data_IF_262754707184
#
_entry.id   IF_262754707184
#
_cell.length_a   1.000
_cell.length_b   1.000
_cell.length_c   1.000
_cell.angle_alpha   90.00
_cell.angle_beta   90.00
_cell.angle_gamma   90.00
#
_symmetry.space_group_name_H-M   'P 1'
#
loop_
_entity.id
_entity.type
_entity.pdbx_description
1 polymer ?
#
# COMPACT_ATOMS: atom_id res chain seq x y z
N UNK A 1 -32.81 9.87 21.55
CA UNK A 1 -31.90 9.35 22.26
C UNK A 1 -30.67 9.81 21.53
N UNK A 2 -29.38 10.34 21.88
CA UNK A 2 -28.14 10.37 21.25
C UNK A 2 -26.96 9.53 21.18
N UNK A 3 -26.46 9.47 19.93
CA UNK A 3 -25.10 8.47 19.78
C UNK A 3 -24.14 8.93 19.31
N UNK A 4 -22.89 8.94 20.17
CA UNK A 4 -21.78 10.30 20.00
C UNK A 4 -22.24 11.67 19.63
N UNK A 5 -23.26 12.09 20.61
CA UNK A 5 -23.42 13.28 20.78
C UNK A 5 -24.34 13.65 19.38
N UNK A 6 -25.17 12.67 18.03
CA UNK A 6 -25.60 12.97 17.49
C UNK A 6 -27.31 12.36 17.35
N UNK A 7 -28.33 13.27 16.51
CA UNK A 7 -28.90 12.19 16.64
C UNK A 7 -29.32 11.16 15.78
N UNK A 8 -30.19 10.27 16.24
CA UNK A 8 -30.11 9.26 15.38
C UNK A 8 -30.85 9.42 13.85
N UNK A 9 -31.58 10.44 14.13
CA UNK A 9 -32.00 10.49 12.60
C UNK A 9 -30.66 11.50 11.41
N UNK A 10 -29.90 12.25 12.63
CA UNK A 10 -28.69 12.46 11.64
C UNK A 10 -27.78 11.42 11.28
N UNK A 11 -27.17 10.52 11.68
CA UNK A 11 -27.03 9.12 11.95
C UNK A 11 -27.65 8.17 10.58
N UNK A 12 -29.16 7.91 10.72
CA UNK A 12 -29.65 7.38 9.92
C UNK A 12 -29.22 8.19 8.61
N UNK A 13 -29.28 9.54 8.22
CA UNK A 13 -29.29 10.25 7.03
C UNK A 13 -27.82 10.37 6.53
N UNK A 14 -27.13 10.37 7.48
CA UNK A 14 -25.25 10.58 6.74
C UNK A 14 -24.48 9.35 6.82
N UNK A 15 -24.52 8.65 8.17
CA UNK A 15 -23.58 7.74 8.46
C UNK A 15 -24.14 6.40 8.30
N UNK A 16 -25.37 5.99 7.40
CA UNK A 16 -26.23 4.47 7.40
C UNK A 16 -25.66 4.07 5.98
N UNK A 17 -25.03 3.74 5.51
CA UNK A 17 -24.66 2.90 4.03
C UNK A 17 -25.24 1.46 4.20
N UNK A 18 -25.98 1.24 3.31
CA UNK A 18 -26.68 -0.71 3.46
C UNK A 18 -27.19 -1.15 4.35
N UNK A 19 -27.72 -0.48 5.42
CA UNK A 19 -27.86 -1.13 6.81
C UNK A 19 -26.84 -1.18 7.72
N UNK A 20 -25.85 -0.28 7.29
CA UNK A 20 -24.73 -0.29 8.32
C UNK A 20 -24.14 1.03 8.75
N UNK A 21 -23.51 0.85 9.98
CA UNK A 21 -22.58 2.67 9.89
C UNK A 21 -21.73 2.28 9.41
N UNK A 22 -21.06 3.84 8.30
CA UNK A 22 -20.22 3.60 7.57
C UNK A 22 -19.95 5.49 7.45
N UNK A 23 -18.97 5.78 7.82
CA UNK A 23 -18.39 7.22 8.33
C UNK A 23 -17.93 7.69 6.76
N UNK A 24 -17.68 6.75 5.89
CA UNK A 24 -17.22 6.84 4.38
C UNK A 24 -18.20 7.93 3.78
N UNK A 25 -19.64 7.17 3.73
CA UNK A 25 -21.12 8.15 3.72
C UNK A 25 -20.84 9.43 3.56
N UNK A 26 -20.67 10.26 5.08
CA UNK A 26 -21.22 11.62 5.72
C UNK A 26 -19.42 11.89 5.00
N UNK A 27 -18.76 11.59 4.66
CA UNK A 27 -17.64 12.40 3.87
C UNK A 27 -18.11 12.46 2.03
N UNK A 28 -18.35 11.36 1.73
CA UNK A 28 -19.18 11.26 0.32
C UNK A 28 -20.41 12.45 -0.06
N UNK A 29 -21.30 12.64 0.83
CA UNK A 29 -22.18 13.54 1.35
C UNK A 29 -22.04 14.71 1.28
N UNK A 30 -21.08 14.69 2.24
CA UNK A 30 -20.41 16.37 1.97
C UNK A 30 -19.69 17.19 0.78
N UNK A 31 -19.13 16.60 0.38
CA UNK A 31 -18.68 16.54 -1.21
C UNK A 31 -19.64 17.03 -1.92
N UNK A 32 -20.55 16.19 -1.87
CA UNK A 32 -21.71 16.65 -3.01
C UNK A 32 -22.75 17.87 -2.43
N UNK A 33 -23.12 17.71 -0.83
CA UNK A 33 -24.08 18.73 -0.96
C UNK A 33 -23.65 19.91 -0.31
N UNK A 34 -21.91 20.01 -0.31
CA UNK A 34 -21.22 21.46 0.48
C UNK A 34 -20.44 21.68 -0.20
N UNK A 35 -19.41 20.63 -1.41
CA UNK A 35 -18.16 21.10 -2.44
C UNK A 35 -18.76 20.55 -3.66
N UNK A 36 -20.09 21.38 -4.09
CA UNK A 36 -20.52 21.15 -5.32
C UNK A 36 -20.45 19.81 -6.49
N UNK A 37 -20.01 18.48 -4.94
CA UNK A 37 -19.56 17.46 -5.91
C UNK A 37 -18.42 17.42 -6.84
N UNK A 38 -17.42 17.96 -6.51
CA UNK A 38 -16.33 18.14 -7.10
C UNK A 38 -15.44 17.38 -7.42
N UNK A 39 -15.21 15.71 -6.20
CA UNK A 39 -14.94 14.76 -6.66
C UNK A 39 -13.96 13.83 -5.85
N UNK A 40 -13.50 12.57 -5.80
CA UNK A 40 -12.30 12.36 -4.35
C UNK A 40 -11.13 12.03 -5.64
N UNK A 41 -10.63 12.01 -4.55
CA UNK A 41 -9.04 10.88 -5.11
C UNK A 41 -8.70 9.90 -4.51
N UNK A 42 -8.35 8.85 -5.48
CA UNK A 42 -7.97 7.68 -5.16
C UNK A 42 -6.20 7.77 -5.19
N UNK A 43 -5.70 6.40 -4.02
CA UNK A 43 -4.38 6.71 -3.92
C UNK A 43 -3.26 6.07 -5.43
N UNK A 44 -3.94 5.33 -6.25
CA UNK A 44 -3.59 4.90 -7.65
C UNK A 44 -4.71 4.96 -8.70
N UNK A 45 -4.41 4.67 -9.59
CA UNK A 45 -4.97 4.68 -10.90
C UNK A 45 -5.59 3.14 -11.05
N UNK A 46 -5.42 2.25 -10.12
CA UNK A 46 -6.04 1.20 -10.03
C UNK A 46 -7.36 0.91 -9.19
N UNK A 47 -7.08 1.68 -7.96
CA UNK A 47 -8.23 1.76 -6.79
C UNK A 47 -9.04 2.76 -7.12
N UNK A 48 -8.56 3.84 -8.35
CA UNK A 48 -9.88 4.90 -8.44
C UNK A 48 -10.72 4.51 -9.87
N UNK A 49 -9.90 3.45 -10.69
CA UNK A 49 -10.54 2.39 -11.53
C UNK A 49 -11.49 1.53 -11.10
N UNK A 50 -11.68 0.54 -9.46
CA UNK A 50 -12.17 -0.12 -8.53
C UNK A 50 -13.33 0.64 -8.37
N UNK A 51 -13.20 1.92 -7.58
CA UNK A 51 -14.43 2.87 -7.28
C UNK A 51 -15.33 3.14 -8.47
N UNK A 52 -14.66 3.38 -9.56
CA UNK A 52 -15.48 3.58 -10.86
C UNK A 52 -16.08 2.14 -11.40
N UNK A 53 -15.71 1.11 -10.72
CA UNK A 53 -16.75 -0.06 -11.38
C UNK A 53 -17.48 -0.43 -10.36
N UNK A 54 -17.44 -0.48 -9.11
CA UNK A 54 -18.41 -0.55 -8.22
C UNK A 54 -19.50 0.16 -8.06
N UNK A 55 -19.57 1.56 -8.52
CA UNK A 55 -20.49 2.38 -8.83
C UNK A 55 -21.82 2.36 -7.09
N UNK A 56 -21.40 2.20 -6.26
CA UNK A 56 -21.94 2.44 -4.96
C UNK A 56 -22.09 4.09 -4.39
N UNK A 57 -21.30 3.83 -3.35
CA UNK A 57 -20.79 4.97 -2.79
C UNK A 57 -20.68 6.57 -3.19
N UNK A 58 -19.97 5.76 -4.22
CA UNK A 58 -19.05 7.09 -4.78
C UNK A 58 -19.81 7.22 -6.46
N UNK A 59 -20.68 6.57 -6.51
CA UNK A 59 -21.38 6.37 -8.14
C UNK A 59 -22.04 7.72 -8.65
N UNK A 60 -22.34 8.80 -7.55
CA UNK A 60 -22.34 9.97 -8.32
C UNK A 60 -21.88 11.08 -8.37
N UNK A 61 -20.67 10.87 -7.63
CA UNK A 61 -19.75 11.61 -8.06
C UNK A 61 -18.91 11.94 -9.44
N UNK A 62 -19.08 12.58 -9.65
CA UNK A 62 -18.78 13.17 -10.97
C UNK A 62 -17.11 13.27 -11.64
N UNK A 63 -16.53 13.28 -10.55
CA UNK A 63 -14.94 12.96 -10.45
C UNK A 63 -14.68 12.39 -9.76
N UNK A 64 -13.51 10.67 -9.99
CA UNK A 64 -12.88 10.11 -9.52
C UNK A 64 -11.52 10.20 -10.00
N UNK A 65 -10.43 10.96 -9.33
CA UNK A 65 -9.43 11.11 -9.75
C UNK A 65 -8.26 9.98 -9.30
N UNK A 66 -6.87 9.94 -10.05
CA UNK A 66 -5.74 8.98 -8.96
C UNK A 66 -5.05 9.94 -8.68
N UNK A 67 -4.46 9.83 -7.82
CA UNK A 67 -2.88 10.40 -7.16
C UNK A 67 -2.13 8.86 -6.43
N UNK A 68 -1.40 8.55 -7.47
CA UNK A 68 -0.46 7.78 -7.29
C UNK A 68 -0.01 8.30 -5.79
N UNK A 69 0.61 7.44 -4.97
CA UNK A 69 0.91 7.81 -3.84
C UNK A 69 2.89 8.19 -4.21
N UNK A 70 3.18 9.02 -4.12
CA UNK A 70 4.85 9.45 -3.87
C UNK A 70 5.98 8.36 -3.35
N UNK A 71 6.34 7.63 -4.39
CA UNK A 71 7.65 6.28 -4.45
C UNK A 71 8.41 7.62 -3.49
N UNK A 72 9.30 7.23 -2.29
CA UNK A 72 10.09 8.16 -1.64
C UNK A 72 11.13 8.77 -3.26
N UNK A 73 11.35 9.82 -2.99
CA UNK A 73 12.14 10.28 -4.14
C UNK A 73 13.65 9.77 -4.08
N UNK A 74 13.90 8.26 -5.09
CA UNK A 74 15.58 7.67 -5.16
C UNK A 74 16.37 9.13 -5.22
N UNK A 75 17.21 8.87 -3.94
CA UNK A 75 18.49 10.20 -4.60
C UNK A 75 18.47 10.01 -6.11
N UNK A 76 18.44 11.14 -6.30
CA UNK A 76 18.58 11.44 -7.86
C UNK A 76 19.92 11.02 -7.93
N UNK A 77 19.86 9.98 -8.63
CA UNK A 77 20.90 8.80 -8.82
C UNK A 77 22.01 9.46 -9.97
N UNK A 78 21.69 10.92 -10.45
CA UNK A 78 22.07 11.49 -11.26
C UNK A 78 22.82 10.64 -12.41
N UNK A 79 24.19 10.96 -13.38
CA UNK A 79 25.30 9.93 -14.48
C UNK A 79 25.58 9.25 -13.42
N UNK A 80 25.10 8.37 -12.02
CA UNK A 80 26.27 7.85 -11.92
C UNK A 80 26.38 6.29 -13.09
N UNK A 81 27.72 6.63 -13.61
CA UNK A 81 27.87 5.10 -14.31
C UNK A 81 27.36 3.84 -13.47
N UNK A 82 27.07 2.92 -14.33
CA UNK A 82 26.57 1.31 -14.18
C UNK A 82 27.98 1.11 -12.68
N UNK A 83 29.20 1.36 -13.08
CA UNK A 83 29.97 0.44 -12.26
C UNK A 83 30.03 1.44 -10.49
N UNK A 84 29.47 2.33 -10.86
CA UNK A 84 29.66 3.13 -9.34
C UNK A 84 28.40 2.71 -8.61
N UNK A 85 27.26 2.66 -8.77
CA UNK A 85 26.20 1.40 -8.83
C UNK A 85 26.42 0.69 -8.79
N UNK A 86 27.01 -0.84 -9.21
CA UNK A 86 27.54 -2.15 -9.22
C UNK A 86 28.42 -2.00 -7.50
N UNK A 87 29.24 -0.92 -7.15
CA UNK A 87 30.04 -1.12 -6.40
C UNK A 87 29.42 -0.56 -4.84
N UNK A 88 28.73 0.35 -5.26
CA UNK A 88 27.36 0.50 -3.94
C UNK A 88 26.43 -0.49 -3.22
N UNK A 89 26.10 -1.17 -4.83
CA UNK A 89 25.33 -2.53 -4.01
C UNK A 89 26.12 -3.09 -3.50
N UNK A 90 27.33 -3.61 -4.01
CA UNK A 90 27.83 -4.69 -3.02
C UNK A 90 28.16 -3.99 -1.50
N UNK A 91 28.62 -2.98 -1.65
CA UNK A 91 28.63 -2.44 -0.14
C UNK A 91 27.33 -2.81 0.64
N UNK A 92 26.47 -2.18 0.32
CA UNK A 92 25.21 -2.23 0.98
C UNK A 92 24.73 -3.71 1.35
N UNK A 93 24.83 -4.21 -0.01
CA UNK A 93 24.60 -5.61 0.21
C UNK A 93 25.52 -6.04 1.59
N UNK A 94 27.18 -6.20 1.52
CA UNK A 94 27.48 -7.09 2.57
C UNK A 94 27.53 -5.66 3.94
N UNK A 95 26.96 -4.59 4.32
CA UNK A 95 26.17 -3.91 5.07
C UNK A 95 24.83 -4.64 5.78
N UNK A 96 24.14 -5.10 4.94
CA UNK A 96 22.48 -5.60 5.11
C UNK A 96 23.22 -7.28 5.44
N UNK A 97 23.97 -7.82 5.32
CA UNK A 97 24.17 -9.00 5.52
C UNK A 97 24.75 -9.21 7.29
N UNK A 98 25.66 -8.44 7.35
CA UNK A 98 25.89 -7.87 8.50
C UNK A 98 25.10 -7.76 9.61
N UNK A 99 24.53 -6.65 9.10
CA UNK A 99 23.15 -6.40 9.62
C UNK A 99 22.21 -7.38 10.28
N UNK A 100 21.69 -8.03 9.52
CA UNK A 100 20.64 -9.02 9.61
C UNK A 100 21.58 -10.66 10.22
N UNK A 101 22.59 -10.54 10.30
CA UNK A 101 23.30 -11.63 11.18
C UNK A 101 23.30 -13.05 9.97
N UNK A 102 23.50 -12.58 8.31
CA UNK A 102 23.36 -13.52 7.53
C UNK A 102 25.26 -13.48 7.11
N UNK A 103 25.03 -14.64 6.28
CA UNK A 103 26.41 -15.25 5.48
C UNK A 103 26.71 -14.06 4.84
N UNK A 104 28.39 -13.24 5.08
CA UNK A 104 28.86 -12.29 3.90
C UNK A 104 29.30 -12.95 2.90
N UNK A 105 27.93 -13.69 1.71
CA UNK A 105 28.66 -13.72 0.47
C UNK A 105 28.36 -12.59 -0.86
N UNK A 106 29.35 -12.39 -1.35
CA UNK A 106 29.04 -11.09 -2.35
C UNK A 106 28.02 -12.07 -3.45
N UNK A 107 28.55 -13.72 -3.47
CA UNK A 107 27.29 -14.37 -4.45
C UNK A 107 26.01 -14.87 -4.28
N UNK A 108 25.06 -14.38 -2.98
CA UNK A 108 24.47 -14.44 -2.35
C UNK A 108 23.52 -14.25 -3.31
N UNK A 109 22.06 -14.36 -3.12
CA UNK A 109 20.82 -13.92 -3.55
C UNK A 109 19.95 -13.55 -2.64
N UNK A 110 19.55 -12.40 -1.56
CA UNK A 110 18.87 -11.77 -0.67
C UNK A 110 17.76 -11.56 -1.45
N UNK A 111 16.52 -12.48 -0.70
CA UNK A 111 14.91 -12.14 -0.87
C UNK A 111 14.62 -10.78 -0.04
N UNK A 112 14.13 -10.32 -0.13
CA UNK A 112 13.48 -8.91 1.26
C UNK A 112 12.29 -8.72 1.25
N UNK A 113 11.57 -8.65 2.24
CA UNK A 113 10.26 -9.35 2.47
C UNK A 113 10.15 -8.07 3.44
N UNK A 114 10.24 -6.81 3.35
CA UNK A 114 9.83 -5.99 4.09
C UNK A 114 8.28 -5.09 4.13
N UNK A 115 7.35 -4.95 5.37
CA UNK A 115 6.31 -4.30 5.44
C UNK A 115 5.68 -5.36 6.78
N UNK A 116 4.13 -4.37 6.85
CA UNK A 116 2.98 -4.92 7.60
C UNK A 116 2.92 -6.59 7.74
N UNK A 117 2.64 -7.57 8.40
CA UNK A 117 2.49 -8.49 8.35
C UNK A 117 1.29 -9.34 8.42
N UNK A 118 0.40 -9.28 7.12
CA UNK A 118 -0.93 -9.54 6.98
C UNK A 118 -0.88 -10.46 5.73
N UNK A 119 -2.09 -11.41 5.93
CA UNK A 119 -2.23 -12.16 4.80
C UNK A 119 -2.76 -11.94 3.36
N UNK A 120 -3.57 -10.39 3.25
CA UNK A 120 -3.07 -9.46 2.08
C UNK A 120 -1.79 -9.08 1.36
N UNK A 121 -0.88 -9.41 2.18
CA UNK A 121 0.14 -9.25 1.44
C UNK A 121 1.14 -10.64 0.94
N UNK A 122 0.34 -11.35 1.42
CA UNK A 122 0.76 -13.11 0.35
C UNK A 122 2.13 -13.65 1.73
N UNK A 123 1.80 -13.02 3.05
CA UNK A 123 3.04 -14.00 3.90
C UNK A 123 2.70 -15.04 4.34
N UNK A 124 1.34 -15.95 4.34
CA UNK A 124 1.48 -17.17 4.31
C UNK A 124 2.26 -17.93 3.01
N UNK A 125 1.79 -17.23 1.85
CA UNK A 125 2.95 -17.71 0.77
C UNK A 125 4.45 -17.60 0.91
N UNK A 126 4.76 -16.99 1.60
CA UNK A 126 5.99 -16.40 2.12
C UNK A 126 6.78 -17.49 3.10
N UNK A 127 5.58 -17.58 4.02
CA UNK A 127 6.20 -18.87 5.07
C UNK A 127 5.90 -19.81 4.23
N UNK A 128 5.05 -20.69 3.25
CA UNK A 128 4.83 -21.95 2.98
C UNK A 128 6.45 -21.97 1.75
N UNK A 129 6.72 -21.21 0.72
CA UNK A 129 7.62 -21.20 0.02
C UNK A 129 8.70 -21.37 1.02
N UNK A 130 9.28 -20.20 1.81
CA UNK A 130 10.77 -20.29 2.30
C UNK A 130 11.56 -21.16 3.07
N UNK A 131 10.74 -22.28 3.28
CA UNK A 131 11.58 -23.93 3.13
C UNK A 131 12.10 -24.41 2.32
N UNK A 132 11.27 -24.38 1.20
CA UNK A 132 11.87 -25.03 -0.47
C UNK A 132 12.82 -24.15 -1.02
N UNK A 133 12.87 -22.73 -0.71
CA UNK A 133 13.42 -22.05 -1.56
C UNK A 133 15.04 -21.81 -0.38
N UNK A 134 15.27 -22.49 0.47
CA UNK A 134 16.32 -22.37 0.87
C UNK A 134 17.12 -23.63 1.21
N UNK A 135 16.46 -24.84 1.21
CA UNK A 135 16.76 -25.54 0.55
C UNK A 135 17.31 -26.65 -0.68
N UNK A 136 16.42 -25.50 -1.66
CA UNK A 136 16.92 -25.68 -3.33
C UNK A 136 18.08 -25.11 -3.38
N UNK A 137 17.81 -23.80 -3.38
CA UNK A 137 19.17 -22.91 -3.60
C UNK A 137 19.84 -22.09 -1.97
N UNK A 138 20.86 -22.94 -2.19
CA UNK A 138 21.88 -22.56 -0.61
C UNK A 138 22.47 -21.33 -1.40
N UNK A 139 22.57 -20.58 -1.93
CA UNK A 139 22.91 -19.42 -2.29
C UNK A 139 22.06 -18.11 -2.43
N UNK A 140 20.44 -18.66 -1.16
CA UNK A 140 19.56 -17.68 -0.88
C UNK A 140 19.57 -17.70 0.41
N UNK A 141 19.48 -16.06 0.82
CA UNK A 141 19.19 -15.51 2.28
C UNK A 141 17.95 -14.89 2.15
N UNK A 142 17.34 -14.85 3.09
CA UNK A 142 15.76 -14.22 3.47
C UNK A 142 16.06 -13.37 4.51
N UNK A 143 15.48 -12.25 4.08
CA UNK A 143 15.61 -10.92 5.23
C UNK A 143 13.74 -11.01 5.06
#
# INVERSE_FOLDING_TARGET
SLVFNLKVATIRRYLTFEGRFNMLKAGVTYIKEVQAGHGVCAVSVNYAAELKRERTLFGSLPTIMALDNATDPAEDLGEAGVDRLRAQRFEAKAALQRHCDLDVDPGAKILIFIGRWVKQKGVDHIAQLAPYLLRSHPEVQIV
#
